data_IF_777545221591
#
_entry.id   IF_777545221591
#
_cell.length_a   1.000
_cell.length_b   1.000
_cell.length_c   1.000
_cell.angle_alpha   90.00
_cell.angle_beta   90.00
_cell.angle_gamma   90.00
#
_symmetry.space_group_name_H-M   'P 1'
#
loop_
_entity.id
_entity.type
_entity.pdbx_description
1 polymer ?
#
# COMPACT_ATOMS: atom_id res chain seq x y z
N UNK A 1 2.81 15.03 24.14
CA UNK A 1 3.10 16.53 23.10
C UNK A 1 2.00 16.13 21.78
N UNK A 2 0.70 16.44 21.65
CA UNK A 2 0.06 16.60 20.88
C UNK A 2 0.24 17.46 19.43
N UNK A 3 1.03 17.16 18.17
CA UNK A 3 0.61 17.23 17.15
C UNK A 3 -0.28 18.01 16.45
N UNK A 4 -0.31 19.07 16.41
CA UNK A 4 -1.35 19.81 15.38
C UNK A 4 -0.41 20.66 14.27
N UNK A 5 -0.76 19.75 13.13
CA UNK A 5 -0.71 20.48 11.79
C UNK A 5 0.51 21.86 11.88
N UNK A 6 1.73 20.74 10.80
CA UNK A 6 2.18 21.11 9.84
C UNK A 6 2.10 20.78 8.54
N UNK A 7 1.77 21.02 7.61
CA UNK A 7 1.44 20.35 5.86
C UNK A 7 2.61 18.53 6.31
N UNK A 8 1.32 17.72 6.43
CA UNK A 8 1.96 16.38 6.23
C UNK A 8 2.80 16.47 4.80
N UNK A 9 3.92 15.90 5.19
CA UNK A 9 5.27 15.99 4.25
C UNK A 9 4.59 15.51 3.06
N UNK A 10 4.95 15.45 1.66
CA UNK A 10 4.44 14.92 0.52
C UNK A 10 4.74 13.46 0.62
N UNK A 11 5.11 12.38 1.23
CA UNK A 11 4.67 11.31 1.08
C UNK A 11 4.87 10.58 2.38
N UNK A 12 3.61 11.49 3.91
CA UNK A 12 3.80 11.46 4.80
C UNK A 12 2.48 10.11 4.76
N UNK A 13 3.06 8.95 4.73
CA UNK A 13 1.81 7.94 3.77
C UNK A 13 2.55 6.88 3.92
N UNK A 14 1.24 5.59 2.88
CA UNK A 14 2.19 4.21 2.86
C UNK A 14 2.18 3.99 1.43
N UNK A 15 3.20 3.31 0.43
CA UNK A 15 3.39 2.80 -0.69
C UNK A 15 2.43 1.12 -0.49
N UNK A 16 1.68 0.99 -1.65
CA UNK A 16 0.72 0.14 -1.41
C UNK A 16 0.89 -1.10 -2.73
N UNK A 17 1.09 -2.51 -2.55
CA UNK A 17 1.31 -3.01 -4.18
C UNK A 17 1.34 -4.69 -3.96
N UNK A 18 0.88 -5.12 -4.96
CA UNK A 18 1.01 -6.65 -5.09
C UNK A 18 2.27 -7.12 -5.55
N UNK A 19 2.84 -8.04 -5.00
CA UNK A 19 3.76 -8.68 -5.43
C UNK A 19 3.71 -10.17 -5.60
N UNK A 20 4.16 -10.51 -6.79
CA UNK A 20 4.50 -11.90 -7.18
C UNK A 20 5.76 -13.01 -6.98
N UNK A 21 5.90 -13.91 -6.79
CA UNK A 21 6.28 -14.90 -7.00
C UNK A 21 6.79 -15.83 -8.06
N UNK A 22 7.43 -15.49 -8.76
CA UNK A 22 6.97 -16.77 -10.51
C UNK A 22 7.36 -17.67 -9.93
N UNK A 23 8.04 -18.01 -9.16
CA UNK A 23 8.73 -19.52 -8.71
C UNK A 23 7.87 -20.44 -8.39
N UNK A 24 6.62 -19.48 -7.18
CA UNK A 24 6.17 -20.54 -5.84
C UNK A 24 5.03 -20.17 -6.66
N UNK A 25 4.56 -19.18 -7.72
CA UNK A 25 2.78 -18.51 -8.38
C UNK A 25 2.03 -18.42 -6.80
N UNK A 26 3.07 -17.41 -5.58
CA UNK A 26 2.51 -16.60 -4.41
C UNK A 26 2.03 -15.61 -4.73
N UNK A 27 1.43 -14.88 -4.24
CA UNK A 27 0.95 -13.48 -4.53
C UNK A 27 0.89 -12.66 -2.80
N UNK A 28 1.45 -11.78 -2.49
CA UNK A 28 1.25 -11.01 -1.36
C UNK A 28 0.59 -9.93 -1.57
N UNK A 29 0.20 -8.69 -0.85
CA UNK A 29 0.15 -7.22 -0.38
C UNK A 29 0.55 -6.74 0.42
N UNK A 30 1.78 -5.92 -0.12
CA UNK A 30 2.33 -5.16 0.89
C UNK A 30 1.93 -3.69 0.71
N UNK A 31 1.82 -3.29 2.70
CA UNK A 31 2.03 -1.81 2.63
C UNK A 31 3.60 -1.55 3.03
N UNK A 32 3.98 -0.49 2.63
CA UNK A 32 5.39 0.25 3.14
C UNK A 32 5.22 1.52 3.85
N UNK A 33 6.06 1.81 4.59
CA UNK A 33 6.37 2.96 5.14
C UNK A 33 7.00 3.86 3.90
N UNK A 34 6.33 5.05 3.55
CA UNK A 34 6.39 5.96 2.44
C UNK A 34 7.84 6.79 2.74
N UNK A 35 7.45 7.11 4.12
CA UNK A 35 8.76 7.82 4.87
C UNK A 35 10.14 7.53 5.02
N UNK A 36 10.38 5.84 4.96
CA UNK A 36 11.40 5.31 5.17
C UNK A 36 12.30 5.28 3.97
N UNK A 37 13.83 5.55 4.72
CA UNK A 37 14.63 5.29 3.05
C UNK A 37 14.17 4.37 2.58
N UNK A 38 13.98 3.32 3.09
CA UNK A 38 14.42 1.88 2.47
C UNK A 38 13.13 0.95 2.03
N UNK A 39 11.85 2.10 2.20
CA UNK A 39 10.10 1.18 1.99
C UNK A 39 10.04 -0.07 2.94
N UNK A 40 10.20 0.30 4.47
CA UNK A 40 10.09 -0.37 5.94
C UNK A 40 8.67 -1.45 5.35
N UNK A 41 8.37 -2.94 5.11
CA UNK A 41 7.85 -3.17 5.09
C UNK A 41 6.97 -3.53 7.01
N UNK A 42 5.46 -2.30 6.61
CA UNK A 42 4.63 -2.83 8.04
C UNK A 42 3.96 -3.67 7.91
N UNK A 43 3.42 -4.33 7.03
CA UNK A 43 2.02 -5.10 6.24
C UNK A 43 3.01 -5.73 5.08
N UNK A 44 2.27 -7.32 5.67
CA UNK A 44 2.61 -8.12 4.80
C UNK A 44 1.70 -9.10 4.68
N UNK A 45 0.58 -8.93 3.57
CA UNK A 45 -0.56 -10.00 3.68
C UNK A 45 -0.55 -11.14 2.53
N UNK A 46 -0.50 -12.58 2.96
CA UNK A 46 -0.34 -13.62 2.21
C UNK A 46 -1.92 -13.61 1.34
N UNK A 47 -2.09 -14.03 0.20
CA UNK A 47 -2.77 -13.33 -0.51
C UNK A 47 -3.21 -15.26 -0.94
N UNK A 48 -4.89 -16.05 -0.97
CA UNK A 48 -5.16 -17.03 -1.00
C UNK A 48 -5.10 -17.41 -2.40
N UNK A 49 -4.53 -16.89 -3.65
CA UNK A 49 -4.51 -16.67 -4.91
C UNK A 49 -3.80 -16.38 -5.86
N UNK A 50 -3.13 -16.43 -6.66
CA UNK A 50 -2.61 -15.12 -8.12
C UNK A 50 -3.09 -13.98 -8.28
N UNK A 51 -2.43 -12.97 -8.07
CA UNK A 51 -3.06 -12.09 -8.95
C UNK A 51 -2.27 -11.42 -10.14
N UNK A 52 -3.56 -11.52 -11.09
CA UNK A 52 -2.52 -11.78 -12.16
C UNK A 52 -1.59 -10.18 -12.72
N UNK A 53 -0.95 -9.84 -13.57
CA UNK A 53 -0.27 -9.39 -14.19
C UNK A 53 -1.38 -8.02 -14.48
N UNK A 54 -1.46 -6.70 -13.71
CA UNK A 54 -2.22 -6.08 -14.04
C UNK A 54 -1.99 -4.47 -14.78
N UNK A 55 -2.47 -3.17 -14.59
CA UNK A 55 -1.95 -1.87 -15.10
C UNK A 55 -2.20 -1.45 -13.98
N UNK A 56 -3.12 -0.06 -13.98
CA UNK A 56 -2.99 0.98 -13.01
C UNK A 56 -3.71 0.71 -11.80
N UNK A 57 -3.51 1.06 -10.57
CA UNK A 57 -4.58 0.87 -9.53
C UNK A 57 -4.78 2.46 -9.07
N UNK A 58 -5.88 2.47 -8.09
CA UNK A 58 -5.61 3.77 -7.22
C UNK A 58 -6.46 3.58 -5.89
N UNK A 59 -6.00 4.37 -4.95
CA UNK A 59 -6.75 4.60 -3.47
C UNK A 59 -7.68 5.40 -3.40
N UNK A 60 -8.40 4.87 -3.29
CA UNK A 60 -9.75 5.93 -2.56
C UNK A 60 -10.19 5.89 -1.18
N UNK A 61 -10.65 7.12 -0.32
CA UNK A 61 -11.08 6.80 0.72
C UNK A 61 -12.63 6.30 0.73
N UNK A 62 -12.77 5.35 1.74
CA UNK A 62 -13.88 5.22 2.10
C UNK A 62 -14.74 6.15 2.06
N UNK A 63 -15.20 7.64 2.74
CA UNK A 63 -15.29 8.80 1.92
C UNK A 63 -15.65 9.35 1.33
N UNK A 64 -14.69 9.01 -0.08
CA UNK A 64 -15.26 9.06 -1.44
C UNK A 64 -15.70 8.28 -2.00
N UNK A 65 -15.25 6.91 -1.98
CA UNK A 65 -16.45 5.81 -2.11
C UNK A 65 -17.92 6.10 -1.70
N UNK A 66 -18.45 6.43 -0.71
CA UNK A 66 -19.70 6.61 -0.46
C UNK A 66 -20.15 7.67 -0.78
N UNK A 67 -20.26 8.69 -1.73
CA UNK A 67 -20.02 9.54 -2.10
C UNK A 67 -21.07 9.22 -3.81
N UNK A 68 -20.92 8.30 -4.28
CA UNK A 68 -21.14 7.57 -5.45
C UNK A 68 -23.08 6.79 -5.38
#
# INVERSE_FOLDING_TARGET
>A
MAKNNLEDEEDDGYVMLYVHNEKTGESNFLVMDATSPNLDIVANVKLPRRVPYGFHGIFVRESDLNKL
#
